data_IF_955622889533
#
_entry.id   IF_955622889533
#
_cell.length_a   1.000
_cell.length_b   1.000
_cell.length_c   1.000
_cell.angle_alpha   90.00
_cell.angle_beta   90.00
_cell.angle_gamma   90.00
#
_symmetry.space_group_name_H-M   'P 1'
#
loop_
_entity.id
_entity.type
_entity.pdbx_description
1 polymer ?
#
# COMPACT_ATOMS: atom_id res chain seq x y z
N UNK A 1 29.95 2.82 7.74
CA UNK A 1 30.10 2.53 9.05
C UNK A 1 28.92 3.01 9.99
N UNK A 2 27.91 2.52 10.64
CA UNK A 2 27.19 3.36 11.33
C UNK A 2 26.58 2.03 12.36
N UNK A 3 26.82 1.53 13.02
CA UNK A 3 26.80 -0.05 13.60
C UNK A 3 27.23 0.70 15.28
N UNK A 4 26.10 0.96 15.63
CA UNK A 4 26.07 1.15 17.51
C UNK A 4 25.11 2.06 17.40
N UNK A 5 24.85 2.21 18.82
CA UNK A 5 23.06 2.90 19.46
C UNK A 5 21.95 2.05 19.17
N UNK A 6 21.95 0.37 19.32
CA UNK A 6 21.17 -0.58 19.56
C UNK A 6 20.79 -0.56 21.42
N UNK A 7 21.81 0.22 22.22
CA UNK A 7 22.09 -0.03 23.41
C UNK A 7 21.45 0.97 23.88
N UNK A 8 20.08 1.14 25.17
CA UNK A 8 20.16 2.13 26.62
C UNK A 8 18.81 3.04 25.95
N UNK A 9 17.95 2.38 25.87
CA UNK A 9 16.38 3.15 26.17
C UNK A 9 15.53 2.55 26.31
N UNK A 10 15.46 1.61 27.68
CA UNK A 10 14.20 0.78 28.46
C UNK A 10 13.30 -0.25 27.52
N UNK A 11 13.57 -1.37 27.15
CA UNK A 11 13.01 -2.02 26.32
C UNK A 11 11.33 -2.88 26.95
N UNK A 12 10.69 -2.19 25.92
CA UNK A 12 9.11 -2.88 25.40
C UNK A 12 9.45 -4.54 25.53
N UNK A 13 9.14 -4.72 27.26
CA UNK A 13 9.57 -6.54 27.77
C UNK A 13 8.54 -7.61 26.93
N UNK A 14 8.70 -7.94 26.46
CA UNK A 14 7.92 -9.47 26.06
C UNK A 14 8.56 -9.99 23.93
N UNK A 15 8.75 -11.13 24.30
CA UNK A 15 9.06 -11.63 22.98
C UNK A 15 7.44 -11.70 22.29
N UNK A 16 7.19 -10.12 21.32
CA UNK A 16 5.95 -10.37 20.81
C UNK A 16 5.92 -10.06 19.63
N UNK A 17 4.69 -10.42 18.76
CA UNK A 17 4.76 -10.91 17.06
C UNK A 17 4.53 -9.60 16.15
N UNK A 18 5.02 -9.78 15.07
CA UNK A 18 4.06 -8.38 14.07
C UNK A 18 2.91 -8.45 13.83
N UNK A 19 1.88 -7.78 13.63
CA UNK A 19 0.34 -7.87 13.33
C UNK A 19 0.06 -8.68 11.86
N UNK A 20 -0.45 -9.81 11.80
CA UNK A 20 -0.76 -10.21 10.61
C UNK A 20 -1.21 -9.68 9.03
N UNK A 21 -0.29 -9.59 8.28
CA UNK A 21 -0.39 -8.56 6.79
C UNK A 21 -1.85 -9.04 6.37
N UNK A 22 -2.50 -9.72 6.44
CA UNK A 22 -4.23 -10.08 6.11
C UNK A 22 -4.98 -8.78 6.96
N UNK A 23 -4.24 -9.14 8.03
CA UNK A 23 -4.96 -7.76 9.00
C UNK A 23 -4.90 -6.39 8.68
N UNK A 24 -3.65 -6.14 7.65
CA UNK A 24 -2.97 -5.03 7.50
C UNK A 24 -4.09 -4.60 5.61
N UNK A 25 -4.02 -5.74 5.51
CA UNK A 25 -4.49 -5.94 3.78
C UNK A 25 -6.12 -5.15 4.35
N UNK A 26 -7.18 -5.86 4.90
CA UNK A 26 -8.45 -5.73 5.37
C UNK A 26 -8.85 -4.34 5.96
N UNK A 27 -8.29 -3.94 6.73
CA UNK A 27 -8.38 -2.83 7.04
C UNK A 27 -7.80 -1.52 6.40
N UNK A 28 -6.96 -2.06 5.48
CA UNK A 28 -6.19 -0.83 4.64
C UNK A 28 -7.67 -0.80 3.32
N UNK A 29 -8.13 -1.91 3.09
CA UNK A 29 -8.97 -1.68 2.30
C UNK A 29 -10.42 -1.10 3.11
N UNK A 30 -10.53 -1.62 3.96
CA UNK A 30 -11.66 -0.57 4.96
C UNK A 30 -11.36 1.05 5.43
N UNK A 31 -10.03 1.44 5.51
CA UNK A 31 -9.50 2.78 5.92
C UNK A 31 -9.56 3.70 4.43
N UNK A 32 -9.19 3.13 3.61
CA UNK A 32 -9.23 3.74 1.96
C UNK A 32 -10.94 4.28 1.73
N UNK A 33 -11.92 2.93 1.83
CA UNK A 33 -13.46 3.10 1.50
C UNK A 33 -13.81 4.40 2.73
N UNK A 34 -13.49 3.88 3.65
CA UNK A 34 -14.44 4.97 4.65
C UNK A 34 -13.39 6.88 4.59
N UNK A 35 -12.48 6.85 4.20
CA UNK A 35 -11.65 8.09 3.61
C UNK A 35 -12.48 8.71 2.19
N UNK A 36 -12.67 7.83 1.20
CA UNK A 36 -12.39 8.12 -0.16
C UNK A 36 -13.70 8.18 -0.67
N UNK A 37 -14.95 7.35 -0.10
CA UNK A 37 -16.31 7.12 -0.32
C UNK A 37 -16.59 6.96 -1.74
N UNK A 38 -16.18 6.27 -2.44
CA UNK A 38 -16.32 5.98 -3.80
C UNK A 38 -18.31 6.60 -4.34
N UNK A 39 -17.71 7.44 -5.42
CA UNK A 39 -18.96 7.15 -5.84
C UNK A 39 -19.35 6.08 -7.43
N UNK A 40 -18.15 5.72 -7.64
CA UNK A 40 -18.50 4.76 -9.25
C UNK A 40 -18.42 3.77 -9.00
N UNK A 41 -18.69 2.83 -10.14
CA UNK A 41 -18.22 1.45 -9.81
C UNK A 41 -16.71 1.28 -10.15
N UNK A 42 -15.76 2.01 -11.06
CA UNK A 42 -14.96 1.89 -11.28
C UNK A 42 -13.76 2.16 -10.39
N UNK A 43 -14.25 3.50 -9.63
CA UNK A 43 -13.41 4.41 -8.33
C UNK A 43 -13.56 3.14 -6.93
N UNK A 44 -14.62 2.47 -7.14
CA UNK A 44 -14.89 1.28 -5.55
C UNK A 44 -14.16 0.51 -5.75
N UNK A 45 -13.95 -0.21 -7.67
CA UNK A 45 -12.92 -1.39 -7.58
C UNK A 45 -11.24 -1.11 -7.69
N UNK A 46 -11.23 0.01 -7.74
CA UNK A 46 -10.17 0.86 -7.65
C UNK A 46 -10.00 1.18 -6.42
N UNK A 47 -10.38 1.32 -5.48
CA UNK A 47 -10.36 1.69 -4.16
C UNK A 47 -10.11 0.72 -3.31
N UNK A 48 -10.91 -0.63 -3.87
CA UNK A 48 -10.51 -1.84 -2.55
C UNK A 48 -9.15 -2.12 -3.43
N UNK A 49 -8.81 -2.28 -4.86
CA UNK A 49 -7.02 -2.75 -4.76
C UNK A 49 -6.42 -1.45 -4.45
N UNK A 50 -6.12 -0.94 -4.75
CA UNK A 50 -5.04 0.16 -4.30
C UNK A 50 -5.18 0.89 -2.32
N UNK A 51 -6.01 0.78 -2.31
CA UNK A 51 -5.88 0.40 -0.69
C UNK A 51 -5.66 -0.92 -0.14
N UNK A 52 -5.71 -1.63 -0.37
CA UNK A 52 -5.02 -2.96 -0.42
C UNK A 52 -3.95 -3.58 -0.55
N UNK A 53 -3.39 -2.89 -1.85
CA UNK A 53 -2.00 -2.40 -1.84
C UNK A 53 -1.19 -1.58 -0.69
N UNK A 54 -1.76 -0.64 -0.68
CA UNK A 54 -1.15 0.59 0.36
C UNK A 54 -0.97 -0.38 2.09
N UNK A 55 -1.79 -0.93 2.14
CA UNK A 55 -2.15 -1.36 3.07
C UNK A 55 -0.86 -3.15 3.45
N UNK A 56 -1.05 -3.07 2.29
CA UNK A 56 0.49 -4.58 2.38
C UNK A 56 1.73 -3.90 2.23
N UNK A 57 2.01 -3.19 1.36
CA UNK A 57 3.32 -2.51 0.92
C UNK A 57 4.22 -2.48 1.67
N UNK A 58 3.99 -1.80 2.73
CA UNK A 58 5.32 -1.68 4.01
C UNK A 58 5.30 -2.71 4.26
N UNK A 59 4.80 -4.08 4.59
CA UNK A 59 5.81 -5.22 4.56
C UNK A 59 6.58 -5.98 3.97
N UNK A 60 6.78 -5.53 2.89
CA UNK A 60 7.61 -6.13 2.23
C UNK A 60 9.01 -6.65 2.32
N UNK A 61 9.42 -5.52 3.47
CA UNK A 61 10.61 -5.38 4.10
C UNK A 61 10.77 -6.50 5.01
N UNK A 62 10.06 -7.28 4.88
CA UNK A 62 9.93 -8.39 6.47
C UNK A 62 10.24 -9.86 5.45
N UNK A 63 12.00 -10.00 5.41
CA UNK A 63 12.44 -10.89 4.77
C UNK A 63 11.67 -12.80 4.78
N UNK A 64 10.70 -13.10 5.96
CA UNK A 64 9.86 -14.28 5.62
C UNK A 64 8.18 -14.05 5.53
N UNK A 65 7.94 -12.90 4.92
CA UNK A 65 6.71 -12.99 4.60
C UNK A 65 6.34 -13.33 3.54
N UNK A 66 5.18 -13.70 2.96
CA UNK A 66 4.53 -13.47 1.79
C UNK A 66 4.49 -12.73 0.70
N UNK A 67 4.19 -11.32 1.11
CA UNK A 67 4.67 -9.93 0.93
C UNK A 67 6.12 -9.85 0.28
N UNK A 68 7.09 -10.16 0.98
CA UNK A 68 8.28 -10.08 0.58
C UNK A 68 8.59 -10.61 -0.75
N UNK A 69 8.40 -12.53 -0.88
CA UNK A 69 8.64 -12.78 -2.07
C UNK A 69 7.60 -12.81 -3.38
N UNK A 70 6.35 -12.29 -2.74
CA UNK A 70 5.83 -11.59 -4.12
C UNK A 70 6.09 -10.22 -4.89
N UNK A 71 6.67 -9.45 -3.22
CA UNK A 71 7.08 -8.45 -4.34
C UNK A 71 8.57 -8.75 -4.94
N UNK A 72 9.45 -9.56 -4.77
CA UNK A 72 10.38 -10.09 -5.35
C UNK A 72 10.38 -10.66 -7.04
N UNK A 73 9.23 -11.47 -7.09
CA UNK A 73 8.50 -11.55 -8.20
C UNK A 73 7.73 -10.72 -9.19
N UNK A 74 7.33 -9.48 -8.46
CA UNK A 74 6.45 -8.76 -8.79
C UNK A 74 7.81 -7.66 -9.71
N UNK A 75 8.90 -7.61 -8.77
CA UNK A 75 10.12 -6.50 -9.29
C UNK A 75 10.69 -7.19 -10.33
N UNK A 76 11.31 -8.63 -10.45
CA UNK A 76 11.25 -9.23 -11.28
C UNK A 76 10.79 -9.77 -13.06
N UNK A 77 9.35 -9.69 -12.61
CA UNK A 77 8.56 -9.55 -13.64
C UNK A 77 8.79 -8.06 -14.50
N UNK A 78 8.79 -6.91 -13.95
CA UNK A 78 8.73 -5.94 -14.13
C UNK A 78 10.39 -5.39 -14.87
N UNK A 79 11.47 -5.68 -14.06
CA UNK A 79 12.52 -5.93 -14.65
C UNK A 79 12.52 -6.74 -16.45
N UNK A 80 11.75 -7.75 -16.12
CA UNK A 80 12.24 -8.71 -17.46
C UNK A 80 10.60 -7.41 -18.59
N UNK A 81 9.52 -6.87 -18.19
CA UNK A 81 8.97 -6.40 -19.17
C UNK A 81 9.77 -5.13 -18.92
N UNK A 82 10.17 -4.37 -18.47
CA UNK A 82 11.38 -3.03 -18.89
C UNK A 82 11.82 -3.22 -19.79
N UNK A 83 12.85 -4.55 -19.70
CA UNK A 83 13.73 -5.13 -20.44
C UNK A 83 13.37 -5.65 -22.24
N UNK A 84 11.71 -5.82 -22.27
CA UNK A 84 11.27 -6.33 -23.20
C UNK A 84 10.96 -5.05 -23.95
N UNK A 85 10.45 -3.95 -23.46
CA UNK A 85 10.18 -2.27 -23.98
C UNK A 85 11.55 -2.10 -24.46
N UNK A 86 12.79 -2.30 -23.73
CA UNK A 86 14.07 -1.30 -24.81
C UNK A 86 14.51 -2.58 -25.44
N UNK A 87 14.01 -3.68 -25.58
CA UNK A 87 14.77 -4.43 -26.91
C UNK A 87 13.66 -4.21 -27.41
N UNK A 88 12.67 -4.21 -27.57
CA UNK A 88 11.51 -3.61 -28.55
C UNK A 88 11.72 -2.48 -29.28
N UNK A 89 11.96 -1.47 -28.68
CA UNK A 89 11.92 -0.39 -29.12
C UNK A 89 13.22 -0.33 -29.63
N UNK A 90 14.28 -0.98 -29.69
CA UNK A 90 16.43 -0.78 -30.10
C UNK A 90 15.85 -1.25 -31.46
N UNK A 91 15.10 -2.86 -31.59
CA UNK A 91 14.98 -3.55 -32.71
C UNK A 91 13.81 -3.21 -33.95
N UNK A 92 12.43 -2.78 -33.10
CA UNK A 92 11.28 -2.68 -33.83
C UNK A 92 10.99 -1.14 -34.36
N UNK A 93 11.52 -0.35 -33.58
CA UNK A 93 11.35 0.65 -33.33
C UNK A 93 9.97 1.50 -33.21
N UNK A 94 9.34 0.91 -32.19
CA UNK A 94 7.70 0.84 -32.01
C UNK A 94 6.99 2.14 -31.47
N UNK A 95 7.94 3.30 -31.41
CA UNK A 95 8.33 4.54 -31.09
C UNK A 95 7.49 4.68 -29.50
N UNK A 96 7.72 4.39 -28.66
CA UNK A 96 7.80 4.01 -27.45
C UNK A 96 8.55 5.36 -27.26
N UNK A 97 9.82 5.55 -27.35
CA UNK A 97 10.56 6.87 -27.12
C UNK A 97 9.80 8.21 -27.53
N UNK A 98 9.35 8.15 -28.93
CA UNK A 98 8.55 9.03 -29.75
C UNK A 98 7.12 9.92 -28.37
N UNK A 99 6.47 8.17 -28.26
CA UNK A 99 5.53 8.53 -27.34
C UNK A 99 5.73 8.86 -26.03
N UNK A 100 7.02 8.76 -25.54
CA UNK A 100 7.37 9.25 -24.41
C UNK A 100 7.63 10.86 -23.65
N UNK A 101 8.69 11.51 -24.86
CA UNK A 101 8.98 12.69 -25.20
C UNK A 101 7.78 13.66 -25.65
N UNK A 102 6.86 12.68 -26.51
CA UNK A 102 5.90 13.88 -26.58
C UNK A 102 5.09 13.94 -25.73
N UNK A 103 4.49 13.00 -24.62
CA UNK A 103 3.72 13.23 -23.90
C UNK A 103 4.08 13.00 -22.34
N UNK A 104 3.97 14.24 -22.33
CA UNK A 104 4.14 14.50 -21.01
C UNK A 104 3.68 14.04 -19.49
N UNK A 105 2.63 13.46 -19.90
CA UNK A 105 2.01 12.67 -18.96
C UNK A 105 2.09 10.99 -19.03
N UNK A 106 2.39 10.53 -20.25
CA UNK A 106 3.28 9.15 -20.13
C UNK A 106 4.53 9.12 -19.81
N UNK A 107 5.25 10.27 -19.91
CA UNK A 107 6.37 10.93 -19.41
C UNK A 107 6.36 10.58 -17.90
N UNK A 108 5.78 11.31 -17.47
CA UNK A 108 5.64 11.27 -15.71
C UNK A 108 5.02 10.41 -15.18
N UNK A 109 4.09 9.43 -15.66
CA UNK A 109 3.65 8.17 -15.29
C UNK A 109 5.05 6.98 -15.22
N UNK A 110 5.67 7.25 -15.87
CA UNK A 110 6.50 6.12 -16.50
C UNK A 110 7.57 6.73 -15.27
N UNK A 111 8.38 7.95 -15.14
CA UNK A 111 9.18 8.10 -14.16
C UNK A 111 8.64 7.94 -12.85
N UNK A 112 7.41 7.49 -12.60
CA UNK A 112 6.72 8.06 -11.14
C UNK A 112 6.69 6.23 -10.89
N UNK A 113 6.68 5.43 -11.94
CA UNK A 113 6.54 4.26 -12.01
C UNK A 113 7.80 3.54 -11.33
N UNK A 114 8.92 4.15 -12.43
CA UNK A 114 10.56 3.49 -11.53
C UNK A 114 10.73 4.17 -10.49
N UNK A 115 10.81 5.03 -10.42
CA UNK A 115 10.55 5.76 -8.42
C UNK A 115 9.70 5.00 -7.81
N UNK A 116 8.89 4.58 -7.95
CA UNK A 116 8.04 3.89 -7.01
C UNK A 116 9.01 2.42 -7.20
N UNK A 117 9.12 1.63 -7.96
CA UNK A 117 10.00 0.71 -7.69
C UNK A 117 11.37 0.54 -7.17
N UNK A 118 11.93 1.76 -7.47
CA UNK A 118 13.30 1.71 -6.50
C UNK A 118 13.37 2.23 -5.20
N UNK A 119 12.29 2.96 -4.69
CA UNK A 119 11.75 2.96 -3.34
C UNK A 119 11.65 1.72 -2.82
N UNK A 120 10.64 1.15 -3.50
CA UNK A 120 10.12 -0.16 -3.14
C UNK A 120 11.80 -1.17 -2.93
N UNK A 121 12.54 -1.21 -4.04
CA UNK A 121 13.87 -1.73 -4.19
C UNK A 121 14.86 -1.66 -3.07
N UNK A 122 15.01 -0.53 -2.52
CA UNK A 122 15.39 0.44 -1.62
C UNK A 122 15.40 -0.34 -0.07
N UNK A 123 13.70 0.10 0.33
CA UNK A 123 12.80 -0.55 0.89
C UNK A 123 13.00 -1.31 1.62
N UNK A 124 12.71 -2.52 1.16
CA UNK A 124 13.17 -3.89 0.97
C UNK A 124 14.05 -4.24 1.70
N UNK A 125 15.45 -3.84 1.32
CA UNK A 125 16.90 -3.91 1.67
C UNK A 125 17.04 -3.61 3.45
N UNK A 126 16.14 -2.76 3.58
CA UNK A 126 16.29 -1.85 5.09
C UNK A 126 16.30 -2.89 6.15
N UNK A 127 16.63 -2.81 7.46
CA UNK A 127 15.83 -3.18 8.35
C UNK A 127 14.14 -3.05 8.43
N UNK A 128 13.63 -4.28 9.26
CA UNK A 128 12.21 -4.34 9.11
C UNK A 128 11.78 -3.40 9.94
N UNK A 129 10.76 -2.81 9.94
CA UNK A 129 10.18 -1.38 10.21
C UNK A 129 10.88 -0.58 10.62
N UNK A 130 12.05 -0.32 9.57
CA UNK A 130 12.70 1.58 9.58
C UNK A 130 11.79 2.29 8.45
N UNK A 131 12.49 2.27 6.81
CA UNK A 131 12.07 3.35 6.06
C UNK A 131 10.71 2.91 5.40
N UNK A 132 10.16 1.76 5.35
CA UNK A 132 9.10 1.17 4.87
C UNK A 132 8.21 1.50 5.87
N UNK A 133 7.73 1.84 6.93
CA UNK A 133 7.40 1.93 8.09
C UNK A 133 7.46 3.41 8.51
N UNK A 134 7.43 4.19 7.55
CA UNK A 134 7.84 5.51 7.74
C UNK A 134 6.99 6.39 7.01
N UNK A 135 6.70 7.92 7.47
CA UNK A 135 6.16 8.84 7.04
C UNK A 135 6.62 9.09 5.52
N UNK A 136 8.20 9.10 5.43
CA UNK A 136 8.78 9.58 3.98
C UNK A 136 8.31 8.64 3.01
N UNK A 137 8.51 7.17 3.10
CA UNK A 137 7.91 5.86 2.23
C UNK A 137 6.71 6.17 2.07
N UNK A 138 5.70 6.61 3.16
CA UNK A 138 4.01 6.85 2.70
C UNK A 138 4.23 7.71 1.83
N UNK A 139 5.05 9.17 1.97
CA UNK A 139 4.50 10.09 1.35
C UNK A 139 4.84 10.06 -0.23
N UNK A 140 6.06 9.45 -0.55
CA UNK A 140 7.13 9.62 -1.57
C UNK A 140 6.31 8.15 -2.39
N UNK A 141 5.97 6.98 -1.66
CA UNK A 141 5.12 6.27 -2.57
C UNK A 141 3.67 6.69 -2.54
N UNK A 142 3.04 7.29 -1.76
CA UNK A 142 1.65 7.71 -2.40
C UNK A 142 1.67 8.73 -3.53
N UNK A 143 2.46 9.79 -3.62
CA UNK A 143 2.93 10.71 -4.63
C UNK A 143 3.11 10.32 -5.73
N UNK A 144 3.88 9.04 -5.89
CA UNK A 144 3.82 8.26 -6.90
C UNK A 144 2.67 7.36 -7.58
N UNK A 145 1.96 7.08 -6.81
CA UNK A 145 0.76 6.24 -7.38
C UNK A 145 -0.23 7.53 -7.28
N UNK A 146 -0.07 8.83 -7.45
CA UNK A 146 -1.26 10.11 -7.78
C UNK A 146 -0.62 10.56 -8.91
N UNK A 147 0.83 10.34 -9.42
CA UNK A 147 1.19 10.76 -9.96
C UNK A 147 0.55 9.67 -11.41
N UNK A 148 0.86 8.12 -10.90
CA UNK A 148 0.62 7.30 -11.89
C UNK A 148 -1.33 7.48 -12.45
N UNK A 149 -1.95 7.65 -10.86
CA UNK A 149 -3.43 7.07 -11.33
C UNK A 149 -3.88 8.29 -9.97
N UNK A 150 -4.40 9.83 -10.68
CA UNK A 150 -4.76 10.32 -9.85
C UNK A 150 -5.91 10.51 -8.84
N UNK A 151 -7.09 9.36 -9.26
CA UNK A 151 -8.03 8.99 -8.28
C UNK A 151 -7.61 8.40 -7.49
N UNK A 152 -6.76 7.57 -7.83
CA UNK A 152 -6.37 6.37 -6.62
C UNK A 152 -5.54 6.69 -5.71
N UNK A 153 -4.77 7.56 -5.64
CA UNK A 153 -3.30 7.97 -5.21
C UNK A 153 -4.32 8.03 -3.28
N UNK A 154 -4.57 8.61 -3.15
CA UNK A 154 -5.40 8.88 -1.89
C UNK A 154 -5.97 7.61 -1.46
N UNK A 155 -6.46 6.48 -1.97
CA UNK A 155 -6.65 5.40 -1.36
C UNK A 155 -5.58 4.66 -0.62
N UNK A 156 -4.16 4.47 -1.79
CA UNK A 156 -2.87 3.67 -1.37
C UNK A 156 -3.08 4.93 0.31
N UNK A 157 -2.60 5.98 0.05
CA UNK A 157 -2.39 6.71 1.06
C UNK A 157 -3.19 6.26 2.41
N UNK A 158 -4.53 6.03 2.16
CA UNK A 158 -5.12 5.82 3.80
C UNK A 158 -5.20 4.58 3.88
N UNK A 159 -4.78 3.62 2.89
CA UNK A 159 -4.06 2.35 3.20
C UNK A 159 -3.21 1.75 4.31
N UNK A 160 -2.03 2.52 3.30
CA UNK A 160 -0.73 2.65 4.10
C UNK A 160 -0.55 3.56 5.42
N UNK A 161 -1.32 4.39 5.82
CA UNK A 161 -1.37 5.39 7.02
C UNK A 161 -1.95 4.42 7.76
N UNK A 162 -3.30 3.49 7.67
CA UNK A 162 -3.53 2.53 8.06
C UNK A 162 -2.46 1.71 9.08
N UNK A 163 -1.63 0.98 7.86
CA UNK A 163 -1.03 -0.05 8.32
C UNK A 163 0.34 0.98 9.08
N UNK A 164 0.28 1.64 9.10
CA UNK A 164 1.09 2.75 10.17
C UNK A 164 0.82 2.68 11.54
N UNK A 165 -0.52 2.94 11.54
CA UNK A 165 -1.06 3.33 12.81
C UNK A 165 -1.17 2.23 13.81
N UNK A 166 -1.89 1.00 12.35
CA UNK A 166 -2.14 -0.01 13.56
C UNK A 166 -0.54 -1.29 14.07
N UNK A 167 0.24 -0.43 13.49
CA UNK A 167 1.50 -1.00 13.52
C UNK A 167 2.35 0.02 14.82
N UNK A 168 1.81 1.47 15.01
CA UNK A 168 2.00 2.33 16.36
C UNK A 168 1.29 2.14 17.36
N UNK A 169 0.30 1.63 17.20
CA UNK A 169 -0.87 0.93 18.49
C UNK A 169 -0.24 -0.60 19.11
N UNK A 170 0.82 -1.61 18.36
CA UNK A 170 1.21 -2.27 18.42
C UNK A 170 2.62 -1.97 19.55
N UNK A 171 3.29 -2.95 20.24
CA UNK A 171 4.20 -2.80 21.74
C UNK A 171 5.63 -3.02 20.48
N UNK A 172 5.82 -2.96 19.59
CA UNK A 172 6.87 -2.79 18.57
C UNK A 172 7.32 -1.73 18.36
N UNK A 173 8.91 -0.82 18.60
CA UNK A 173 8.70 0.51 18.33
C UNK A 173 8.94 0.45 16.53
N UNK A 174 8.34 1.76 15.95
CA UNK A 174 8.31 2.20 14.44
C UNK A 174 9.31 3.42 14.15
N UNK A 175 9.78 3.62 13.54
CA UNK A 175 10.72 4.75 12.91
C UNK A 175 9.72 5.49 12.24
N UNK A 176 8.88 6.40 12.71
CA UNK A 176 7.87 7.51 11.69
C UNK A 176 8.80 8.10 10.80
N UNK A 177 10.08 8.81 11.58
CA UNK A 177 10.53 9.92 10.81
C UNK A 177 11.99 9.59 10.38
N UNK A 178 12.38 8.30 10.00
CA UNK A 178 13.57 7.67 9.43
C UNK A 178 14.43 8.67 8.63
N UNK A 179 15.31 8.89 8.46
CA UNK A 179 16.52 8.54 9.81
C UNK A 179 16.50 8.79 10.73
N UNK A 180 15.91 9.87 11.04
CA UNK A 180 15.77 10.81 12.13
C UNK A 180 15.15 9.98 13.51
N UNK A 181 15.55 10.27 14.93
CA UNK A 181 14.64 9.65 15.87
C UNK A 181 14.41 8.62 16.77
N UNK A 182 13.95 8.21 17.40
CA UNK A 182 13.56 7.22 18.24
C UNK A 182 12.94 6.56 17.77
N UNK A 183 12.72 5.11 17.86
CA UNK A 183 11.17 4.78 17.43
C UNK A 183 9.98 4.79 18.27
N UNK A 184 8.95 5.09 18.12
CA UNK A 184 7.06 5.02 18.69
C UNK A 184 6.46 3.63 18.84
N UNK A 185 6.27 3.46 19.71
CA UNK A 185 5.09 2.82 20.21
C UNK A 185 3.84 3.04 21.21
N UNK A 186 2.86 2.78 20.76
CA UNK A 186 2.06 3.02 21.95
C UNK A 186 1.60 2.04 22.98
N UNK A 187 2.22 0.86 23.08
CA UNK A 187 1.94 -0.36 23.67
C UNK A 187 0.26 -0.44 24.16
N UNK A 188 -0.37 0.32 23.31
CA UNK A 188 -2.24 -0.34 23.28
C UNK A 188 -3.10 -1.49 23.15
N UNK A 189 -2.27 -2.02 22.19
CA UNK A 189 -2.79 -3.43 21.48
C UNK A 189 -1.31 -4.30 21.37
N UNK A 190 -1.77 -5.48 21.94
CA UNK A 190 -0.65 -6.61 22.02
C UNK A 190 -1.01 -7.41 20.62
N UNK A 191 -0.41 -7.78 19.72
CA UNK A 191 -0.41 -8.37 18.79
C UNK A 191 -1.35 -9.92 19.07
N UNK A 192 -1.23 -10.22 19.92
CA UNK A 192 -1.45 -11.63 20.62
C UNK A 192 -2.87 -11.82 20.07
N UNK A 193 -3.36 -13.02 19.26
CA UNK A 193 -4.47 -13.98 18.99
C UNK A 193 -5.65 -12.93 18.71
N UNK A 194 -6.19 -12.68 20.03
CA UNK A 194 -7.41 -11.83 19.87
C UNK A 194 -7.86 -10.16 19.85
N UNK A 195 -6.32 -9.52 19.82
CA UNK A 195 -6.80 -8.33 19.36
C UNK A 195 -6.53 -8.35 17.09
N UNK A 196 -5.27 -9.00 16.89
CA UNK A 196 -5.70 -9.25 15.81
C UNK A 196 -6.39 -9.81 15.03
N UNK A 197 -7.63 -10.57 15.75
CA UNK A 197 -8.69 -11.33 15.28
C UNK A 197 -10.00 -10.34 15.58
N UNK A 198 -10.08 -9.63 16.30
CA UNK A 198 -10.82 -8.47 16.37
C UNK A 198 -10.49 -7.45 15.30
N UNK A 199 -9.47 -6.80 15.22
CA UNK A 199 -8.88 -6.08 14.17
C UNK A 199 -9.01 -6.76 12.34
N UNK A 200 -8.99 -7.73 12.49
CA UNK A 200 -9.39 -8.79 11.32
C UNK A 200 -10.96 -8.37 11.23
N UNK A 201 -11.92 -9.07 11.96
CA UNK A 201 -13.00 -9.20 11.84
C UNK A 201 -14.10 -7.89 11.91
N UNK A 202 -13.21 -7.18 12.34
CA UNK A 202 -13.54 -5.51 12.34
C UNK A 202 -13.31 -4.81 10.82
N UNK A 203 -12.38 -5.45 10.71
CA UNK A 203 -11.69 -4.89 9.32
C UNK A 203 -12.57 -5.46 8.33
N UNK A 204 -13.40 -6.73 8.03
CA UNK A 204 -13.63 -7.68 7.07
C UNK A 204 -15.27 -6.81 7.49
N UNK A 205 -15.89 -6.64 8.49
CA UNK A 205 -17.09 -6.60 8.65
C UNK A 205 -17.19 -4.70 8.17
N UNK A 206 -16.77 -4.03 8.36
CA UNK A 206 -15.94 -3.09 8.12
C UNK A 206 -16.26 -2.38 6.38
N UNK A 207 -15.09 -3.25 5.88
CA UNK A 207 -14.98 -3.42 4.69
C UNK A 207 -16.04 -3.87 4.05
N UNK A 208 -17.34 -4.55 4.44
CA UNK A 208 -17.87 -5.40 3.49
C UNK A 208 -19.46 -4.26 3.57
N UNK A 209 -19.51 -3.79 4.85
CA UNK A 209 -20.21 -2.28 5.18
C UNK A 209 -20.22 -1.46 4.46
N UNK A 210 -18.97 -0.75 4.20
CA UNK A 210 -18.57 -0.09 3.49
C UNK A 210 -18.91 -0.20 2.06
N UNK A 211 -18.53 -1.61 1.25
CA UNK A 211 -19.41 -1.52 -0.25
C UNK A 211 -20.42 -1.37 -0.29
N UNK A 212 -21.32 -2.54 0.58
CA UNK A 212 -22.72 -2.34 0.41
C UNK A 212 -23.51 -0.76 0.17
N UNK A 213 -23.05 -0.13 1.37
CA UNK A 213 -23.53 1.04 1.53
C UNK A 213 -23.40 2.18 0.76
N UNK A 214 -22.16 1.66 0.04
CA UNK A 214 -21.29 2.01 -1.07
C UNK A 214 -22.65 3.13 -2.40
N UNK A 215 -22.31 4.48 -2.72
CA UNK A 215 -23.17 5.20 -3.82
C UNK A 215 -23.15 4.12 -4.58
N UNK A 216 -22.41 3.60 -5.86
CA UNK A 216 -22.36 2.76 -6.97
C UNK A 216 -22.99 1.61 -6.64
N UNK A 217 -23.13 0.80 -5.59
CA UNK A 217 -23.74 -0.52 -5.19
C UNK A 217 -25.15 -0.06 -4.98
N UNK A 218 -25.76 1.05 -3.81
CA UNK A 218 -27.30 1.31 -3.61
C UNK A 218 -27.79 1.84 -5.38
N UNK A 219 -27.22 2.44 -6.08
CA UNK A 219 -27.42 3.03 -7.63
C UNK A 219 -27.67 1.58 -8.25
N UNK A 220 -26.88 0.98 -8.21
CA UNK A 220 -26.94 -0.27 -8.87
C UNK A 220 -28.36 -1.56 -8.33
N UNK A 221 -28.71 -1.49 -7.13
CA UNK A 221 -29.75 -2.26 -6.75
C UNK A 221 -30.86 -1.44 -6.37
N UNK A 222 -31.18 -0.25 -6.77
CA UNK A 222 -32.48 0.79 -7.48
C UNK A 222 -32.68 0.88 -8.50
N UNK A 223 -31.52 0.42 -9.32
CA UNK A 223 -31.73 0.05 -11.07
C UNK A 223 -32.67 -1.49 -11.02
N UNK A 224 -31.73 -2.49 -10.65
CA UNK A 224 -32.58 -3.42 -10.57
C UNK A 224 -34.04 -3.51 -9.96
N UNK A 225 -34.08 -3.04 -8.65
CA UNK A 225 -35.11 -2.93 -8.11
C UNK A 225 -36.53 -2.02 -9.14
N UNK A 226 -36.28 -1.25 -9.76
CA UNK A 226 -36.70 -0.18 -10.61
C UNK A 226 -37.12 -1.05 -12.21
N UNK A 227 -36.64 -2.40 -12.62
CA UNK A 227 -36.72 -2.78 -13.93
C UNK A 227 -36.19 -2.11 -14.65
N UNK A 228 -34.84 -1.00 -14.78
CA UNK A 228 -34.15 -0.70 -15.44
C UNK A 228 -32.72 -1.43 -15.21
N UNK A 229 -32.61 -2.27 -16.59
CA UNK A 229 -31.46 -2.61 -16.87
C UNK A 229 -30.51 -1.97 -16.98
N UNK A 230 -28.95 -1.44 -16.60
CA UNK A 230 -28.36 -0.54 -16.86
C UNK A 230 -27.53 -1.13 -18.39
N UNK A 231 -28.28 -0.66 -19.26
CA UNK A 231 -27.31 -1.04 -20.75
C UNK A 231 -27.79 -1.34 -21.75
N UNK A 232 -29.02 -0.60 -22.42
CA UNK A 232 -29.23 0.03 -23.72
C UNK A 232 -28.13 0.63 -24.52
#
# INVERSE_FOLDING_TARGET
MVRSDFEHGKSCAGKEVSMLGRTHFVVGIAAGLAVCQPGTVPALLAGIGVSALGGVLPDIDSGTSTAHKDADRIMAVCAVAAGFAVVSEAVFHVGLYSRLVENGAIARAVIAALVFLLVCFYGKEQPHRSFMHSIPSLVVLAACILQIFPDAGQYFAAGFASHLLIDLLNRRRVRLFYPLGKGFCLNLCSSRGLVNRILFLAGIAGSVFLVLTSVPVRNALLAVSSGILPGA
#
